data_IF_206889950204
#
_entry.id   IF_206889950204
#
_cell.length_a   1.000
_cell.length_b   1.000
_cell.length_c   1.000
_cell.angle_alpha   90.00
_cell.angle_beta   90.00
_cell.angle_gamma   90.00
#
_symmetry.space_group_name_H-M   'P 1'
#
loop_
_entity.id
_entity.type
_entity.pdbx_description
1 polymer ?
#
# COMPACT_ATOMS: atom_id res chain seq x y z
N UNK A 1 -5.01 1.94 -71.49
CA UNK A 1 -6.12 1.32 -70.75
C UNK A 1 -4.81 0.37 -69.69
N UNK A 2 -4.75 1.10 -68.41
CA UNK A 2 -4.71 0.76 -67.17
C UNK A 2 -3.49 1.23 -65.85
N UNK A 3 -3.15 2.47 -66.09
CA UNK A 3 -2.64 3.36 -65.13
C UNK A 3 -3.73 3.93 -63.68
N UNK A 4 -5.53 3.83 -64.32
CA UNK A 4 -5.97 4.78 -63.12
C UNK A 4 -6.32 3.35 -62.17
N UNK A 5 -6.56 2.28 -63.14
CA UNK A 5 -6.67 0.65 -62.00
C UNK A 5 -5.58 0.36 -60.76
N UNK A 6 -4.65 0.39 -61.06
CA UNK A 6 -3.51 0.67 -59.94
C UNK A 6 -3.68 1.58 -59.02
N UNK A 7 -3.76 2.97 -59.02
CA UNK A 7 -4.01 4.27 -58.58
C UNK A 7 -5.42 3.70 -57.43
N UNK A 8 -6.37 3.09 -57.82
CA UNK A 8 -8.16 2.81 -57.09
C UNK A 8 -7.57 1.61 -56.21
N UNK A 9 -6.60 0.58 -57.11
CA UNK A 9 -6.77 -0.43 -55.85
C UNK A 9 -5.44 -0.07 -54.38
N UNK A 10 -4.56 0.79 -54.82
CA UNK A 10 -3.65 1.49 -53.77
C UNK A 10 -4.41 2.49 -52.78
N UNK A 11 -5.49 2.59 -53.27
CA UNK A 11 -6.16 4.12 -52.01
C UNK A 11 -7.19 2.90 -51.24
N UNK A 12 -7.79 1.63 -51.63
CA UNK A 12 -8.90 0.70 -51.03
C UNK A 12 -7.61 0.14 -50.10
N UNK A 13 -6.37 -0.52 -50.45
CA UNK A 13 -5.49 -0.90 -49.49
C UNK A 13 -5.03 0.14 -48.42
N UNK A 14 -4.90 1.32 -48.67
CA UNK A 14 -4.81 2.42 -47.64
C UNK A 14 -5.44 2.87 -46.32
N UNK A 15 -6.81 2.24 -47.07
CA UNK A 15 -7.99 2.56 -45.99
C UNK A 15 -8.32 1.49 -45.47
N UNK A 16 -7.70 0.13 -45.92
CA UNK A 16 -8.03 -1.22 -45.12
C UNK A 16 -6.93 -1.30 -43.93
N UNK A 17 -5.79 -0.44 -43.87
CA UNK A 17 -5.07 0.01 -42.42
C UNK A 17 -5.90 -0.20 -41.59
N UNK A 18 -7.11 -0.31 -41.09
CA UNK A 18 -8.15 -0.07 -40.09
C UNK A 18 -7.15 0.51 -39.43
N UNK A 19 -7.88 2.07 -38.58
CA UNK A 19 -7.48 2.80 -37.50
C UNK A 19 -7.96 1.52 -36.33
N UNK A 20 -7.20 0.23 -36.12
CA UNK A 20 -7.32 -0.52 -35.02
C UNK A 20 -8.12 0.79 -33.59
N UNK A 21 -8.77 0.20 -33.79
CA UNK A 21 -9.73 1.14 -32.56
C UNK A 21 -9.13 0.98 -31.36
N UNK A 22 -8.88 1.69 -30.57
CA UNK A 22 -7.71 2.26 -29.81
C UNK A 22 -8.90 1.89 -28.20
N UNK A 23 -8.81 0.52 -27.93
CA UNK A 23 -9.51 -0.16 -26.82
C UNK A 23 -9.05 0.74 -25.58
N UNK A 24 -9.86 1.37 -24.86
CA UNK A 24 -9.90 2.15 -23.88
C UNK A 24 -10.68 2.23 -22.75
N UNK A 25 -10.51 2.09 -21.31
CA UNK A 25 -11.50 1.91 -20.07
C UNK A 25 -12.00 3.39 -20.58
N UNK A 26 -13.20 4.27 -19.79
CA UNK A 26 -14.09 4.99 -19.66
C UNK A 26 -14.87 4.76 -18.43
N UNK A 27 -15.64 5.98 -17.72
CA UNK A 27 -16.40 5.93 -17.12
C UNK A 27 -17.70 4.87 -17.23
N UNK A 28 -18.11 4.68 -18.60
CA UNK A 28 -19.23 3.61 -19.06
C UNK A 28 -18.97 2.08 -19.25
N UNK A 29 -17.55 1.96 -18.96
CA UNK A 29 -17.05 0.80 -18.77
C UNK A 29 -17.67 -0.05 -17.89
N UNK A 30 -18.30 -0.61 -17.99
CA UNK A 30 -18.77 -1.83 -16.85
C UNK A 30 -17.72 -2.94 -17.01
N UNK A 31 -18.05 -3.44 -15.12
CA UNK A 31 -17.28 -4.73 -15.27
C UNK A 31 -17.95 -6.02 -16.04
N UNK A 32 -19.22 -5.85 -16.68
CA UNK A 32 -19.70 -7.15 -17.92
C UNK A 32 -19.14 -6.96 -18.73
N UNK A 33 -18.97 -5.72 -19.54
CA UNK A 33 -17.90 -5.33 -20.46
C UNK A 33 -16.38 -5.94 -20.61
N UNK A 34 -16.05 -5.22 -19.45
CA UNK A 34 -14.57 -6.06 -19.40
C UNK A 34 -14.46 -7.05 -19.05
N UNK A 35 -15.57 -8.19 -18.56
CA UNK A 35 -15.64 -9.63 -18.88
C UNK A 35 -15.66 -10.09 -19.79
N UNK A 36 -17.05 -9.24 -20.97
CA UNK A 36 -17.20 -9.88 -22.52
C UNK A 36 -15.97 -9.60 -23.65
N UNK A 37 -15.59 -8.27 -23.38
CA UNK A 37 -14.33 -7.76 -24.18
C UNK A 37 -12.98 -9.24 -23.98
N UNK A 38 -12.80 -8.90 -22.73
CA UNK A 38 -11.77 -10.09 -22.22
C UNK A 38 -11.90 -11.34 -22.88
N UNK A 39 -13.09 -12.04 -22.86
CA UNK A 39 -13.47 -13.00 -23.30
C UNK A 39 -13.40 -13.61 -24.95
N UNK A 40 -13.91 -12.07 -25.77
CA UNK A 40 -13.48 -12.08 -26.87
C UNK A 40 -12.32 -12.24 -27.64
N UNK A 41 -11.20 -11.85 -26.48
CA UNK A 41 -10.14 -11.81 -26.84
C UNK A 41 -8.76 -10.32 -26.92
N UNK A 42 -9.96 -9.54 -26.46
CA UNK A 42 -9.20 -8.36 -26.34
C UNK A 42 -7.95 -8.23 -24.97
N UNK A 43 -6.56 -8.19 -25.99
CA UNK A 43 -5.82 -8.05 -24.65
C UNK A 43 -5.72 -6.84 -23.88
N UNK A 44 -6.38 -5.85 -24.33
CA UNK A 44 -6.43 -4.56 -22.89
C UNK A 44 -7.29 -5.03 -22.09
N UNK A 45 -8.79 -5.69 -22.33
CA UNK A 45 -9.63 -6.13 -21.38
C UNK A 45 -9.04 -7.61 -20.91
N UNK A 46 -8.17 -8.18 -20.93
CA UNK A 46 -7.73 -9.23 -20.46
C UNK A 46 -7.03 -9.02 -19.47
N UNK A 47 -5.63 -7.95 -19.57
CA UNK A 47 -4.91 -7.53 -18.57
C UNK A 47 -5.81 -6.66 -17.71
N UNK A 48 -6.62 -5.80 -18.46
CA UNK A 48 -7.86 -4.57 -16.89
C UNK A 48 -8.47 -6.06 -16.23
N UNK A 49 -8.97 -6.80 -16.71
CA UNK A 49 -9.92 -8.02 -15.78
C UNK A 49 -8.87 -8.64 -15.00
N UNK A 50 -7.68 -8.68 -14.99
CA UNK A 50 -6.40 -9.16 -14.20
C UNK A 50 -6.61 -8.09 -13.21
N UNK A 51 -6.47 -7.12 -13.35
CA UNK A 51 -6.10 -5.93 -12.34
C UNK A 51 -7.41 -6.14 -11.60
N UNK A 52 -8.53 -5.90 -12.00
CA UNK A 52 -9.85 -6.00 -11.24
C UNK A 52 -10.08 -6.96 -10.35
N UNK A 53 -9.67 -7.91 -10.64
CA UNK A 53 -10.03 -9.81 -10.04
C UNK A 53 -9.19 -9.70 -8.52
N UNK A 54 -7.92 -8.96 -8.90
CA UNK A 54 -6.57 -8.66 -7.88
C UNK A 54 -6.99 -7.96 -6.88
N UNK A 55 -8.08 -6.80 -7.27
CA UNK A 55 -8.27 -5.87 -6.08
C UNK A 55 -9.87 -5.47 -6.25
N UNK A 56 -10.89 -6.79 -6.35
CA UNK A 56 -11.64 -6.89 -6.10
C UNK A 56 -12.71 -5.64 -6.69
N UNK A 57 -12.51 -4.80 -8.07
CA UNK A 57 -13.09 -4.00 -8.82
C UNK A 57 -14.64 -4.35 -9.46
N UNK A 58 -15.15 -3.28 -9.59
CA UNK A 58 -16.87 -3.39 -10.38
C UNK A 58 -17.73 -4.28 -9.30
N UNK A 59 -16.99 -4.56 -8.47
CA UNK A 59 -17.94 -5.75 -7.16
C UNK A 59 -17.35 -7.06 -7.13
N UNK A 60 -16.32 -7.06 -8.06
CA UNK A 60 -15.52 -8.32 -8.00
C UNK A 60 -15.27 -9.07 -6.77
N UNK A 61 -15.42 -10.17 -6.41
CA UNK A 61 -14.56 -11.00 -5.11
C UNK A 61 -12.58 -11.02 -5.83
N UNK A 62 -11.94 -10.50 -4.92
CA UNK A 62 -10.72 -10.66 -4.93
C UNK A 62 -10.41 -12.21 -5.34
N UNK A 63 -9.80 -12.57 -6.01
CA UNK A 63 -9.35 -13.96 -6.80
C UNK A 63 -8.10 -13.88 -7.36
N UNK A 64 -7.02 -14.12 -6.63
CA UNK A 64 -5.83 -13.98 -7.16
C UNK A 64 -5.17 -14.74 -8.35
N UNK A 65 -5.79 -16.04 -8.06
CA UNK A 65 -5.52 -17.15 -8.75
C UNK A 65 -6.25 -16.55 -10.63
N UNK A 66 -7.66 -16.51 -10.38
CA UNK A 66 -8.35 -15.66 -11.55
C UNK A 66 -7.35 -15.16 -12.46
N UNK A 67 -7.12 -13.96 -11.33
CA UNK A 67 -6.21 -12.65 -12.02
C UNK A 67 -5.47 -12.96 -12.44
N UNK A 68 -4.11 -14.05 -11.53
CA UNK A 68 -2.81 -14.48 -12.44
C UNK A 68 -3.27 -15.08 -13.97
N UNK A 69 -4.38 -16.07 -14.16
CA UNK A 69 -4.43 -16.52 -15.39
C UNK A 69 -4.92 -15.17 -16.15
N UNK A 70 -6.03 -14.54 -16.46
CA UNK A 70 -6.11 -13.42 -17.30
C UNK A 70 -4.95 -12.97 -17.37
N UNK A 71 -4.45 -12.85 -16.85
CA UNK A 71 -2.75 -11.50 -17.25
C UNK A 71 -1.72 -12.37 -17.40
N UNK A 72 -1.80 -13.77 -17.43
CA UNK A 72 -0.78 -14.33 -18.48
C UNK A 72 -1.50 -14.35 -19.97
N UNK A 73 -2.87 -14.64 -20.47
CA UNK A 73 -3.45 -14.43 -21.65
C UNK A 73 -2.57 -13.06 -22.04
N UNK A 74 -2.93 -12.21 -21.44
CA UNK A 74 -2.63 -10.57 -22.05
C UNK A 74 -1.21 -10.69 -22.26
N UNK A 75 -0.17 -11.21 -21.21
CA UNK A 75 0.86 -11.30 -21.55
C UNK A 75 1.30 -11.56 -22.73
N UNK A 76 1.11 -13.32 -22.96
CA UNK A 76 1.15 -13.64 -24.63
C UNK A 76 0.93 -12.96 -25.31
N UNK A 77 -0.59 -11.94 -25.37
CA UNK A 77 -0.36 -11.11 -26.69
C UNK A 77 0.24 -9.76 -26.27
N UNK A 78 1.49 -10.16 -25.19
CA UNK A 78 2.34 -8.34 -25.53
C UNK A 78 1.52 -7.09 -24.88
N UNK A 79 0.15 -7.17 -24.45
CA UNK A 79 -0.21 -6.22 -23.81
C UNK A 79 0.17 -6.15 -22.20
N UNK A 80 0.59 -4.61 -21.46
CA UNK A 80 1.62 -4.86 -20.72
C UNK A 80 0.84 -4.39 -19.23
N UNK A 81 -0.65 -4.68 -19.49
CA UNK A 81 -1.70 -4.54 -18.11
C UNK A 81 -1.29 -5.86 -17.04
N UNK A 82 -0.96 -6.95 -18.51
CA UNK A 82 -0.72 -8.44 -17.85
C UNK A 82 0.54 -8.36 -16.78
N UNK A 83 1.42 -8.01 -17.61
CA UNK A 83 2.86 -7.67 -17.20
C UNK A 83 3.13 -6.90 -15.53
N UNK A 84 2.20 -6.02 -15.62
CA UNK A 84 2.05 -5.31 -14.43
C UNK A 84 1.10 -5.94 -13.62
N UNK A 85 0.18 -6.35 -13.96
CA UNK A 85 -0.38 -7.14 -12.82
C UNK A 85 0.26 -8.22 -12.23
N UNK A 86 1.20 -9.04 -13.14
CA UNK A 86 1.91 -10.19 -12.64
C UNK A 86 2.78 -9.27 -11.77
N UNK A 87 3.47 -8.10 -11.92
CA UNK A 87 4.56 -7.77 -10.98
C UNK A 87 3.81 -7.55 -9.62
N UNK A 88 2.26 -6.68 -9.49
CA UNK A 88 2.24 -6.82 -8.41
C UNK A 88 2.00 -8.05 -7.75
N UNK A 89 1.71 -9.62 -8.57
CA UNK A 89 1.18 -10.41 -7.72
C UNK A 89 2.62 -11.23 -7.11
N UNK A 90 3.58 -10.78 -7.79
CA UNK A 90 5.34 -10.86 -7.11
C UNK A 90 4.91 -9.99 -6.27
N UNK A 91 4.58 -9.04 -5.62
CA UNK A 91 4.94 -8.24 -4.56
C UNK A 91 4.23 -8.79 -3.78
N UNK A 92 2.91 -8.73 -3.80
CA UNK A 92 2.49 -10.24 -2.72
C UNK A 92 2.63 -10.86 -2.27
N UNK A 93 3.59 -11.62 -2.93
CA UNK A 93 4.08 -12.89 -2.27
C UNK A 93 5.58 -12.49 -2.01
N UNK A 94 6.00 -11.04 -1.87
CA UNK A 94 7.56 -10.62 -1.34
C UNK A 94 8.38 -10.75 -2.26
N UNK A 95 8.33 -11.06 -3.83
CA UNK A 95 9.19 -11.52 -4.38
C UNK A 95 9.15 -10.49 -5.09
N UNK A 96 10.19 -9.18 -5.07
CA UNK A 96 10.47 -8.10 -5.26
C UNK A 96 11.38 -7.75 -6.12
N UNK A 97 12.08 -9.23 -6.50
CA UNK A 97 13.28 -9.00 -7.68
C UNK A 97 12.45 -9.49 -9.03
N UNK A 98 11.01 -10.35 -8.90
CA UNK A 98 10.59 -10.67 -9.99
C UNK A 98 9.58 -9.71 -10.29
N UNK A 99 9.37 -8.66 -9.04
CA UNK A 99 8.19 -7.74 -9.32
C UNK A 99 8.83 -6.80 -10.25
N UNK A 100 10.75 -6.05 -9.32
CA UNK A 100 10.97 -5.10 -10.68
C UNK A 100 11.68 -5.46 -11.49
N UNK A 101 11.64 -6.38 -12.31
CA UNK A 101 11.67 -6.78 -13.21
C UNK A 101 10.95 -6.49 -14.67
N UNK A 102 9.84 -6.99 -14.16
CA UNK A 102 8.60 -6.84 -14.71
C UNK A 102 7.83 -5.42 -14.96
N UNK A 103 8.03 -5.02 -13.90
CA UNK A 103 8.00 -3.39 -13.76
C UNK A 103 8.80 -2.53 -15.09
N UNK A 104 9.64 -2.54 -14.89
CA UNK A 104 11.14 -2.49 -15.97
C UNK A 104 10.40 -2.79 -17.44
N UNK A 105 10.47 -4.18 -17.50
CA UNK A 105 9.61 -4.31 -18.74
C UNK A 105 8.36 -3.65 -19.48
N UNK A 106 7.78 -3.46 -18.63
CA UNK A 106 6.60 -2.57 -19.31
C UNK A 106 6.66 -1.33 -19.43
N UNK A 107 7.28 -0.56 -18.27
CA UNK A 107 7.11 0.96 -17.73
C UNK A 107 7.26 1.74 -18.79
N UNK A 108 7.68 1.52 -19.98
CA UNK A 108 7.97 2.30 -21.00
C UNK A 108 6.50 2.44 -21.93
N UNK A 109 6.05 1.03 -22.53
CA UNK A 109 4.78 0.65 -22.69
C UNK A 109 3.64 1.20 -21.63
N UNK A 110 3.61 1.57 -21.05
CA UNK A 110 2.52 1.86 -19.97
C UNK A 110 2.38 3.76 -19.99
N UNK A 111 3.88 3.90 -19.82
CA UNK A 111 4.08 5.71 -20.14
C UNK A 111 3.52 5.73 -21.27
N UNK A 112 3.62 5.54 -22.66
CA UNK A 112 2.66 5.56 -23.94
C UNK A 112 1.46 5.39 -23.97
N UNK A 113 0.88 4.79 -23.29
CA UNK A 113 -0.74 4.33 -23.13
C UNK A 113 -1.20 5.65 -21.69
N UNK A 114 -0.20 5.84 -20.83
CA UNK A 114 -0.73 7.06 -19.90
C UNK A 114 -0.61 8.58 -20.70
N UNK A 115 0.62 8.74 -21.74
CA UNK A 115 0.40 9.71 -22.16
C UNK A 115 -0.75 10.06 -23.44
N UNK A 116 -1.35 8.72 -23.76
CA UNK A 116 -2.12 9.19 -24.87
C UNK A 116 -3.55 9.15 -24.21
N UNK A 117 -3.46 9.40 -23.05
CA UNK A 117 -4.67 9.36 -22.14
C UNK A 117 -5.26 8.32 -21.80
N UNK A 118 -5.01 7.05 -21.40
CA UNK A 118 -5.30 5.92 -21.02
C UNK A 118 -5.54 6.29 -19.45
N UNK A 119 -6.48 6.29 -18.64
CA UNK A 119 -6.30 6.77 -17.12
C UNK A 119 -5.69 4.84 -16.62
N UNK A 120 -6.45 4.24 -16.88
CA UNK A 120 -5.81 2.83 -15.97
C UNK A 120 -3.81 2.89 -16.56
N UNK A 121 -3.59 3.48 -16.95
CA UNK A 121 -2.36 2.90 -17.49
C UNK A 121 -1.38 4.18 -17.01
N UNK A 122 -2.51 5.56 -16.56
CA UNK A 122 -1.91 6.68 -15.76
C UNK A 122 -1.69 6.05 -14.28
N UNK A 123 -3.09 5.20 -13.88
CA UNK A 123 -3.12 4.69 -12.59
C UNK A 123 -1.63 3.45 -12.43
N UNK A 124 -1.93 2.89 -13.56
CA UNK A 124 -0.72 1.69 -13.14
C UNK A 124 0.52 2.23 -12.96
N UNK A 125 1.19 3.24 -14.08
CA UNK A 125 2.14 3.83 -14.08
C UNK A 125 2.79 5.02 -12.76
N UNK A 126 1.79 5.30 -12.15
CA UNK A 126 1.85 6.00 -11.10
C UNK A 126 2.00 4.97 -9.60
N UNK A 127 1.49 3.55 -9.90
CA UNK A 127 1.64 2.67 -8.63
C UNK A 127 3.53 2.03 -8.76
N UNK A 128 3.79 2.44 -10.09
CA UNK A 128 4.85 2.01 -10.40
C UNK A 128 6.11 2.82 -10.04
N UNK A 129 5.82 3.98 -10.27
CA UNK A 129 6.09 5.39 -10.06
C UNK A 129 6.60 5.28 -7.78
N UNK A 130 5.37 5.11 -7.65
CA UNK A 130 5.78 5.07 -5.77
C UNK A 130 5.96 3.87 -5.05
N UNK A 131 6.12 2.45 -6.20
CA UNK A 131 6.66 1.48 -5.08
C UNK A 131 8.04 1.23 -5.81
N UNK A 132 8.55 1.44 -6.51
CA UNK A 132 9.67 1.20 -7.53
C UNK A 132 10.56 2.05 -7.14
N UNK A 133 12.19 1.57 -6.56
CA UNK A 133 13.27 2.19 -5.88
C UNK A 133 14.05 2.69 -7.18
N UNK A 134 14.86 3.95 -7.25
CA UNK A 134 13.95 5.09 -6.91
C UNK A 134 12.84 5.72 -6.83
N UNK A 135 11.90 5.94 -5.66
CA UNK A 135 10.24 6.66 -6.43
C UNK A 135 10.56 7.74 -6.50
N UNK A 136 9.42 7.89 -7.70
CA UNK A 136 8.99 9.55 -7.90
C UNK A 136 7.90 9.49 -7.37
N UNK A 137 7.37 10.00 -6.11
CA UNK A 137 6.17 10.52 -5.68
C UNK A 137 5.67 11.49 -6.33
N UNK A 138 6.57 12.64 -6.62
CA UNK A 138 5.34 13.58 -7.08
C UNK A 138 4.58 13.28 -8.77
N UNK A 139 5.58 12.58 -9.52
CA UNK A 139 5.13 11.75 -10.69
C UNK A 139 4.22 10.87 -10.23
N UNK A 140 4.34 10.02 -9.70
CA UNK A 140 2.93 9.31 -9.12
C UNK A 140 2.16 9.97 -8.52
N UNK A 141 1.71 11.12 -7.90
CA UNK A 141 0.57 12.08 -7.54
C UNK A 141 -0.04 12.40 -8.52
N UNK A 142 1.17 13.15 -9.97
CA UNK A 142 -0.04 13.69 -10.71
C UNK A 142 -0.15 12.97 -11.79
N UNK A 143 -0.10 11.27 -11.38
CA UNK A 143 -0.61 10.20 -12.92
C UNK A 143 -1.83 10.01 -11.71
N UNK A 144 -1.78 9.64 -10.59
CA UNK A 144 -2.49 8.95 -9.67
C UNK A 144 -3.80 10.32 -9.77
N UNK A 145 -3.49 11.43 -10.06
CA UNK A 145 -4.67 12.92 -9.96
C UNK A 145 -5.25 12.81 -11.35
N UNK A 146 -4.73 12.56 -12.26
CA UNK A 146 -5.38 12.87 -13.71
C UNK A 146 -5.85 11.56 -14.00
N UNK A 147 -5.68 10.40 -13.63
CA UNK A 147 -6.35 9.23 -13.84
C UNK A 147 -7.71 9.47 -12.60
N UNK A 148 -7.70 9.89 -11.64
CA UNK A 148 -8.92 10.26 -10.89
C UNK A 148 -9.60 11.12 -11.61
N UNK A 149 -9.43 12.38 -12.55
CA UNK A 149 -10.20 13.04 -12.91
C UNK A 149 -10.56 12.46 -14.15
N UNK A 150 -9.89 11.63 -14.86
CA UNK A 150 -10.75 11.18 -15.64
C UNK A 150 -11.90 9.87 -15.41
N UNK A 151 -12.56 9.76 -14.13
CA UNK A 151 -13.01 8.85 -13.31
C UNK A 151 -12.46 7.19 -13.10
N UNK A 152 -11.11 6.94 -12.94
CA UNK A 152 -11.12 5.82 -12.85
C UNK A 152 -11.11 5.48 -11.50
N UNK A 153 -11.76 4.40 -10.81
CA UNK A 153 -12.29 4.27 -9.35
C UNK A 153 -11.12 4.29 -8.78
N UNK A 154 -9.90 3.47 -8.79
CA UNK A 154 -8.91 2.78 -8.09
C UNK A 154 -8.11 4.29 -7.92
N UNK A 155 -7.97 5.05 -8.89
CA UNK A 155 -6.93 6.53 -8.30
C UNK A 155 -7.93 7.40 -7.89
N UNK A 156 -9.05 7.54 -7.78
CA UNK A 156 -9.95 8.06 -6.96
C UNK A 156 -10.02 7.73 -5.88
N UNK A 157 -10.05 6.76 -5.28
CA UNK A 157 -9.71 5.72 -4.32
C UNK A 157 -8.79 6.15 -3.92
N UNK A 158 -7.73 6.35 -4.21
CA UNK A 158 -6.13 6.66 -3.97
C UNK A 158 -5.87 7.98 -3.56
N UNK A 159 -6.28 8.80 -4.30
CA UNK A 159 -6.48 10.30 -4.41
C UNK A 159 -7.15 10.46 -3.14
N UNK A 160 -8.49 9.85 -3.10
CA UNK A 160 -9.55 10.37 -1.87
C UNK A 160 -9.13 10.09 -0.55
N UNK A 161 -8.67 9.00 -0.29
CA UNK A 161 -7.40 8.45 1.00
C UNK A 161 -5.93 9.47 1.12
N UNK A 162 -5.39 10.04 0.32
CA UNK A 162 -4.21 10.55 0.23
C UNK A 162 -4.94 12.01 0.80
N UNK A 163 -5.71 12.84 0.21
CA UNK A 163 -6.35 14.05 0.59
C UNK A 163 -7.22 14.20 2.16
N UNK A 164 -7.60 12.84 2.39
CA UNK A 164 -7.94 12.79 4.13
C UNK A 164 -6.85 12.81 4.68
N UNK A 165 -5.78 12.54 4.70
CA UNK A 165 -4.52 12.44 5.04
C UNK A 165 -3.34 14.06 5.24
N UNK A 166 -4.07 14.27 3.81
CA UNK A 166 -2.60 14.92 2.95
C UNK A 166 -1.23 14.23 3.03
N UNK A 167 -0.54 14.83 2.17
CA UNK A 167 0.95 14.74 1.86
C UNK A 167 1.92 15.60 2.11
N UNK A 168 2.49 15.87 3.25
CA UNK A 168 3.41 17.01 3.47
C UNK A 168 4.03 17.78 2.13
N UNK A 169 4.18 19.02 1.81
CA UNK A 169 4.71 19.24 1.05
C UNK A 169 4.88 19.26 -0.61
N UNK A 170 3.49 18.46 -0.86
CA UNK A 170 3.36 17.67 -2.12
C UNK A 170 1.10 17.71 -2.25
N UNK A 171 0.80 17.92 -1.19
CA UNK A 171 -0.48 17.45 -1.26
C UNK A 171 -1.37 18.13 -0.08
N UNK A 172 -1.78 19.20 -0.01
CA UNK A 172 -2.45 19.45 1.40
C UNK A 172 -4.07 18.87 1.86
N UNK A 173 -3.80 18.58 3.03
CA UNK A 173 -5.23 18.25 3.52
C UNK A 173 -6.29 18.60 3.31
N UNK A 174 -7.84 17.93 2.62
CA UNK A 174 -8.68 18.78 1.93
C UNK A 174 -9.57 17.13 2.34
N UNK A 175 -10.38 16.79 3.55
CA UNK A 175 -11.29 15.84 3.78
C UNK A 175 -12.84 16.22 2.79
N UNK A 176 -12.97 17.20 2.63
CA UNK A 176 -14.69 17.16 2.05
C UNK A 176 -13.80 16.53 0.53
N UNK A 177 -12.94 17.12 -0.21
CA UNK A 177 -12.69 16.30 -1.37
C UNK A 177 -12.09 15.03 -1.26
N UNK A 178 -11.61 14.51 -0.22
CA UNK A 178 -11.43 13.05 0.36
C UNK A 178 -12.30 12.44 -0.11
N UNK A 179 -13.25 12.98 0.95
CA UNK A 179 -15.25 11.67 1.11
C UNK A 179 -15.94 11.70 -0.29
N UNK A 180 -15.60 13.32 -1.21
CA UNK A 180 -16.23 13.22 -2.24
C UNK A 180 -15.69 12.18 -3.47
N UNK A 181 -14.37 12.19 -3.93
CA UNK A 181 -13.71 11.17 -4.59
C UNK A 181 -14.15 9.66 -3.84
N UNK A 182 -13.73 9.82 -3.04
CA UNK A 182 -14.45 7.91 -2.11
C UNK A 182 -15.59 7.79 -2.72
N UNK A 183 -16.87 8.74 -2.31
CA UNK A 183 -18.08 8.57 -2.40
C UNK A 183 -18.07 8.11 -3.90
N UNK A 184 -17.46 8.26 -5.08
CA UNK A 184 -17.44 8.62 -6.23
C UNK A 184 -17.21 7.37 -6.71
N UNK A 185 -16.00 6.92 -6.10
CA UNK A 185 -15.24 5.58 -6.18
C UNK A 185 -16.30 4.11 -5.83
N UNK A 186 -17.04 4.21 -4.70
CA UNK A 186 -18.09 3.41 -4.14
C UNK A 186 -19.13 3.33 -5.07
N UNK A 187 -19.94 4.53 -5.69
CA UNK A 187 -20.69 3.93 -6.81
C UNK A 187 -20.20 2.96 -8.04
N UNK A 188 -18.71 3.69 -8.13
CA UNK A 188 -18.32 2.34 -9.12
C UNK A 188 -18.00 1.15 -8.74
N UNK A 189 -18.27 0.44 -7.48
CA UNK A 189 -18.11 -0.48 -6.97
C UNK A 189 -16.72 -0.46 -6.49
N UNK A 190 -16.02 0.33 -6.39
CA UNK A 190 -14.53 0.04 -5.69
C UNK A 190 -14.72 -0.09 -4.36
N UNK A 191 -13.95 -1.67 -4.13
CA UNK A 191 -13.81 -2.42 -3.04
C UNK A 191 -12.30 -1.53 -2.61
N UNK A 192 -11.72 -1.00 -2.85
CA UNK A 192 -10.59 0.00 -2.02
C UNK A 192 -11.28 1.02 -1.34
N UNK A 193 -11.96 1.56 -2.35
CA UNK A 193 -13.03 2.89 -1.77
C UNK A 193 -13.99 2.26 -0.99
N UNK A 194 -14.47 1.24 -0.70
CA UNK A 194 -15.27 0.98 0.74
C UNK A 194 -14.44 0.61 2.12
N UNK A 195 -13.19 0.11 1.64
CA UNK A 195 -12.35 0.20 2.73
C UNK A 195 -11.85 1.04 2.96
N UNK A 196 -11.26 2.50 2.74
CA UNK A 196 -10.84 3.75 2.71
C UNK A 196 -12.07 4.28 3.30
N UNK A 197 -13.14 4.22 3.46
CA UNK A 197 -14.65 4.82 3.43
C UNK A 197 -15.06 4.07 4.88
N UNK A 198 -14.74 3.06 5.55
CA UNK A 198 -14.89 2.44 6.67
C UNK A 198 -13.74 2.88 7.36
N UNK A 199 -12.60 3.10 7.33
CA UNK A 199 -11.58 3.86 7.76
C UNK A 199 -11.28 5.17 8.04
N UNK A 200 -11.86 5.38 7.26
CA UNK A 200 -12.28 7.33 7.25
C UNK A 200 -13.57 7.72 8.76
N UNK A 201 -14.63 6.48 8.42
CA UNK A 201 -15.67 6.11 9.89
C UNK A 201 -14.75 5.74 11.21
N UNK A 202 -14.03 5.15 11.07
CA UNK A 202 -12.76 4.64 12.00
C UNK A 202 -12.47 5.33 12.93
N UNK A 203 -11.42 6.22 12.06
CA UNK A 203 -10.44 7.50 12.22
C UNK A 203 -11.18 8.85 12.51
N UNK A 204 -12.55 8.69 12.36
CA UNK A 204 -12.54 9.96 11.99
C UNK A 204 -12.30 11.04 11.12
N UNK A 205 -11.95 10.40 9.83
CA UNK A 205 -11.49 11.37 8.95
C UNK A 205 -12.05 11.61 8.04
N UNK A 206 -12.36 13.10 7.85
CA UNK A 206 -13.61 13.71 6.87
C UNK A 206 -15.20 13.83 7.30
N UNK A 207 -15.21 12.67 8.40
CA UNK A 207 -17.19 12.15 8.64
C UNK A 207 -16.82 11.82 10.17
N UNK A 208 -18.15 11.97 10.80
CA UNK A 208 -18.04 11.70 12.18
C UNK A 208 -17.38 10.29 12.47
N UNK A 209 -16.37 10.54 13.74
CA UNK A 209 -16.08 9.09 13.90
C UNK A 209 -17.30 8.29 14.45
N UNK A 210 -17.25 6.89 13.91
CA UNK A 210 -18.25 5.81 14.07
C UNK A 210 -17.97 4.45 13.58
N UNK A 211 -17.09 3.30 14.74
CA UNK A 211 -17.19 2.15 14.64
C UNK A 211 -17.70 1.70 14.09
N UNK A 212 -18.88 1.50 14.55
CA UNK A 212 -20.38 0.83 14.37
C UNK A 212 -20.18 1.09 12.64
N UNK A 213 -20.28 2.14 12.04
CA UNK A 213 -20.63 2.26 10.33
C UNK A 213 -19.35 1.76 9.56
N UNK A 214 -18.02 1.80 10.20
CA UNK A 214 -16.80 0.96 9.79
C UNK A 214 -17.39 -0.27 9.71
N UNK A 215 -17.49 -1.14 10.72
CA UNK A 215 -17.44 -2.33 11.08
C UNK A 215 -18.64 -2.61 9.34
N UNK A 216 -19.72 -2.18 8.95
CA UNK A 216 -20.18 -2.44 8.25
C UNK A 216 -19.82 -2.14 7.11
N UNK A 217 -19.26 -1.41 6.75
CA UNK A 217 -18.33 -0.85 5.23
C UNK A 217 -16.99 -2.24 5.28
N UNK A 218 -16.59 -2.48 6.52
CA UNK A 218 -15.52 -3.55 6.31
C UNK A 218 -16.50 -5.24 5.94
N UNK A 219 -17.24 -5.05 6.52
CA UNK A 219 -18.14 -6.52 6.31
C UNK A 219 -18.58 -6.48 4.80
N UNK A 220 -18.61 -5.55 4.36
CA UNK A 220 -19.13 -5.48 3.13
C UNK A 220 -17.91 -5.99 2.13
N UNK A 221 -16.38 -5.18 2.30
CA UNK A 221 -14.83 -5.60 1.72
C UNK A 221 -15.00 -7.37 2.93
N UNK A 222 -15.11 -7.59 3.34
CA UNK A 222 -14.72 -9.38 4.08
C UNK A 222 -15.76 -9.72 3.10
N UNK A 223 -16.66 -9.75 2.56
CA UNK A 223 -17.71 -10.55 1.71
C UNK A 223 -16.99 -10.87 0.11
N UNK A 224 -16.21 -9.81 -0.22
CA UNK A 224 -15.18 -9.59 -1.47
C UNK A 224 -13.93 -10.27 -1.24
N UNK A 225 -13.59 -11.03 -0.32
CA UNK A 225 -12.40 -11.65 0.49
C UNK A 225 -11.12 -10.56 0.39
N UNK A 226 -11.52 -9.60 0.64
CA UNK A 226 -10.50 -8.29 1.17
C UNK A 226 -9.83 -7.96 2.13
N UNK A 227 -8.41 -8.97 2.02
CA UNK A 227 -7.50 -9.29 3.02
C UNK A 227 -7.23 -8.20 4.67
N UNK A 228 -7.07 -6.93 3.61
CA UNK A 228 -7.04 -5.93 4.70
C UNK A 228 -8.56 -5.29 5.33
N UNK A 229 -9.06 -5.68 4.96
CA UNK A 229 -10.53 -5.63 5.45
C UNK A 229 -11.14 -6.84 6.66
N UNK A 230 -10.45 -7.61 6.23
CA UNK A 230 -10.57 -9.26 7.11
C UNK A 230 -9.87 -8.78 8.39
N UNK A 231 -8.29 -8.23 8.21
CA UNK A 231 -7.83 -7.97 9.40
C UNK A 231 -8.07 -6.70 10.05
N UNK A 232 -8.57 -5.78 9.83
CA UNK A 232 -9.11 -4.68 10.35
C UNK A 232 -10.20 -4.83 11.24
N UNK A 233 -11.37 -5.68 10.55
CA UNK A 233 -12.81 -5.81 11.22
C UNK A 233 -12.35 -7.03 12.17
N UNK A 234 -10.96 -8.58 12.05
CA UNK A 234 -10.38 -8.95 12.76
C UNK A 234 -10.22 -8.25 14.55
N UNK A 235 -9.25 -7.42 14.36
CA UNK A 235 -9.22 -6.38 15.30
C UNK A 235 -10.31 -5.96 16.17
N UNK A 236 -10.98 -5.07 15.13
CA UNK A 236 -12.33 -4.36 16.02
C UNK A 236 -13.12 -5.39 16.32
N UNK A 237 -13.47 -6.55 16.23
CA UNK A 237 -14.28 -7.54 17.02
C UNK A 237 -13.28 -8.15 18.33
N UNK A 238 -12.04 -8.16 18.16
CA UNK A 238 -10.91 -8.77 19.39
C UNK A 238 -11.15 -7.66 20.33
N UNK A 239 -11.57 -6.43 19.73
CA UNK A 239 -11.10 -4.97 20.93
C UNK A 239 -12.44 -4.59 21.45
N UNK A 240 -13.72 -5.13 20.84
CA UNK A 240 -14.96 -4.72 21.16
C UNK A 240 -14.86 -2.85 21.05
N UNK A 241 -16.05 -2.73 22.14
CA UNK A 241 -15.94 -1.02 22.07
C UNK A 241 -16.68 -0.26 20.89
N UNK A 242 -17.05 0.94 21.34
CA UNK A 242 -17.72 1.91 20.67
C UNK A 242 -19.14 1.22 19.72
N UNK A 243 -19.64 0.82 20.03
CA UNK A 243 -20.61 -0.24 19.85
C UNK A 243 -20.27 -1.53 18.98
N UNK A 244 -19.50 -1.97 19.25
CA UNK A 244 -18.91 -3.19 18.35
C UNK A 244 -18.79 -4.34 19.77
N UNK A 245 -19.66 -5.27 19.46
CA UNK A 245 -19.67 -6.26 20.56
C UNK A 245 -18.64 -7.52 20.52
N UNK A 246 -17.57 -7.42 21.42
CA UNK A 246 -16.58 -8.30 20.97
C UNK A 246 -17.04 -9.76 20.60
N UNK A 247 -16.39 -10.12 19.51
CA UNK A 247 -16.28 -11.54 19.28
C UNK A 247 -15.07 -11.78 18.89
N UNK A 248 -14.50 -12.61 19.97
CA UNK A 248 -13.21 -13.18 19.80
C UNK A 248 -12.84 -14.22 18.64
N UNK A 249 -13.88 -14.80 18.54
CA UNK A 249 -14.10 -16.33 17.49
C UNK A 249 -14.37 -16.06 16.11
N UNK A 250 -14.89 -14.82 15.75
CA UNK A 250 -14.88 -14.01 14.93
C UNK A 250 -13.74 -13.23 14.48
N UNK A 251 -13.55 -12.77 15.20
CA UNK A 251 -11.94 -11.71 15.02
C UNK A 251 -11.01 -12.67 14.65
N UNK A 252 -10.94 -13.73 15.41
CA UNK A 252 -9.52 -14.47 14.76
C UNK A 252 -9.60 -15.31 13.89
N UNK A 253 -10.69 -15.73 13.41
CA UNK A 253 -10.92 -16.60 12.16
C UNK A 253 -10.77 -15.26 11.05
N UNK A 254 -11.42 -14.32 11.13
CA UNK A 254 -10.95 -13.11 10.18
C UNK A 254 -9.28 -12.94 9.91
N UNK A 255 -8.70 -13.12 10.88
CA UNK A 255 -7.28 -13.13 11.02
C UNK A 255 -6.39 -13.99 10.60
N UNK A 256 -6.84 -15.37 10.72
CA UNK A 256 -6.20 -16.57 10.15
C UNK A 256 -6.71 -16.10 9.12
N UNK A 257 -8.21 -15.67 8.56
CA UNK A 257 -8.28 -15.70 6.65
C UNK A 257 -7.34 -14.60 5.81
N UNK A 258 -6.95 -13.83 6.41
CA UNK A 258 -6.11 -12.37 6.34
C UNK A 258 -4.67 -13.15 5.90
N UNK A 259 -4.49 -13.48 7.27
CA UNK A 259 -2.87 -14.39 7.33
C UNK A 259 -2.55 -15.38 5.88
N UNK A 260 -4.00 -16.51 5.93
CA UNK A 260 -3.74 -17.58 5.02
C UNK A 260 -3.61 -16.55 3.35
N UNK A 261 -4.24 -15.45 3.16
CA UNK A 261 -3.77 -14.42 1.94
C UNK A 261 -2.76 -13.87 1.88
N UNK A 262 -1.75 -14.07 3.12
CA UNK A 262 -0.76 -13.88 2.98
C UNK A 262 -0.59 -12.24 3.78
N UNK A 263 -1.77 -11.55 4.22
CA UNK A 263 -1.31 -10.06 5.21
C UNK A 263 -0.44 -10.40 6.31
N UNK A 264 0.85 -9.75 6.17
CA UNK A 264 1.83 -9.54 7.15
C UNK A 264 1.57 -9.56 8.27
N UNK A 265 1.10 -8.21 8.84
CA UNK A 265 -0.04 -7.92 9.95
C UNK A 265 -0.42 -8.72 10.81
N UNK A 266 -1.69 -9.53 10.03
CA UNK A 266 -2.33 -10.65 10.48
C UNK A 266 -1.55 -11.84 10.91
N UNK A 267 -0.35 -12.02 10.46
CA UNK A 267 0.68 -13.29 10.47
C UNK A 267 1.52 -13.02 11.61
N UNK A 268 1.91 -11.94 11.68
CA UNK A 268 2.74 -11.11 13.13
C UNK A 268 1.75 -11.25 14.58
N UNK A 269 0.41 -10.80 14.05
CA UNK A 269 -0.35 -10.85 15.10
C UNK A 269 -0.68 -12.07 15.74
N UNK A 270 -0.88 -13.17 14.64
CA UNK A 270 -1.25 -14.24 15.07
C UNK A 270 -0.06 -15.15 15.84
N UNK A 271 0.99 -14.70 15.41
CA UNK A 271 2.20 -15.65 15.81
C UNK A 271 2.50 -14.84 17.43
N UNK A 272 2.60 -13.80 17.45
CA UNK A 272 2.70 -13.19 18.87
C UNK A 272 1.50 -13.54 19.82
N UNK A 273 0.94 -13.70 19.65
CA UNK A 273 -0.33 -14.60 20.36
C UNK A 273 -0.45 -16.35 20.53
N UNK A 274 0.14 -16.96 19.98
CA UNK A 274 0.57 -18.41 20.13
C UNK A 274 1.64 -18.66 20.50
N UNK A 275 2.86 -17.72 20.60
CA UNK A 275 4.03 -17.67 21.48
C UNK A 275 3.93 -17.65 22.64
N UNK A 276 4.40 -18.37 23.68
CA UNK A 276 4.22 -18.50 25.30
C UNK A 276 4.99 -17.49 25.86
N UNK A 277 4.60 -17.07 27.19
CA UNK A 277 5.39 -15.81 27.41
C UNK A 277 7.22 -16.37 27.77
N UNK A 278 7.84 -15.70 27.21
CA UNK A 278 9.30 -16.41 27.87
C UNK A 278 9.55 -16.09 29.24
N UNK A 279 10.21 -17.05 30.06
CA UNK A 279 10.53 -17.10 31.34
C UNK A 279 11.75 -16.33 31.27
N UNK A 280 12.05 -15.12 32.01
CA UNK A 280 13.04 -14.67 32.08
C UNK A 280 13.70 -14.98 33.12
N UNK A 281 14.57 -15.64 33.14
CA UNK A 281 15.55 -16.30 33.94
C UNK A 281 16.88 -14.64 34.39
N UNK A 282 16.61 -14.51 35.88
CA UNK A 282 17.49 -13.53 36.04
C UNK A 282 18.75 -13.16 36.22
N UNK A 283 19.70 -13.05 35.86
CA UNK A 283 20.88 -12.35 36.33
C UNK A 283 21.06 -10.94 36.83
N UNK A 284 21.58 -10.77 37.84
CA UNK A 284 21.67 -9.06 38.07
C UNK A 284 22.63 -9.20 37.83
N UNK A 285 23.16 -7.74 37.52
CA UNK A 285 24.37 -7.11 37.83
C UNK A 285 23.93 -5.78 37.64
N UNK A 286 24.55 -4.66 38.20
CA UNK A 286 24.07 -3.64 39.28
C UNK A 286 25.05 -2.10 38.75
N UNK A 287 23.35 -1.02 38.75
CA UNK A 287 23.75 0.13 39.10
C UNK A 287 23.98 0.86 37.85
N UNK A 288 24.03 2.57 37.62
CA UNK A 288 23.46 3.27 39.02
C UNK A 288 22.30 4.14 38.26
N UNK A 289 21.47 4.61 39.47
CA UNK A 289 20.08 4.90 39.54
C UNK A 289 20.20 6.05 38.65
N UNK A 290 18.80 6.28 37.37
CA UNK A 290 18.28 7.44 37.13
C UNK A 290 16.60 6.90 38.10
N UNK A 291 15.87 8.42 38.50
CA UNK A 291 15.17 8.05 39.06
C UNK A 291 14.19 8.87 38.04
N UNK A 292 12.86 8.02 37.52
CA UNK A 292 12.20 7.85 36.66
C UNK A 292 10.53 7.50 37.69
N UNK A 293 10.46 9.03 37.75
CA UNK A 293 8.46 8.90 38.27
C UNK A 293 7.82 8.00 37.77
N UNK A 294 6.66 7.03 39.08
CA UNK A 294 6.57 6.33 39.04
C UNK A 294 4.88 5.56 37.74
N UNK A 295 4.85 4.77 37.51
CA UNK A 295 3.94 3.53 37.11
C UNK A 295 3.91 3.69 35.27
N UNK A 296 4.59 3.46 34.81
CA UNK A 296 4.32 2.39 33.92
C UNK A 296 5.07 0.80 34.30
N UNK A 297 4.12 0.34 33.40
CA UNK A 297 4.58 -1.46 33.52
C UNK A 297 5.82 -1.40 33.07
N UNK A 298 6.48 -2.17 33.74
CA UNK A 298 8.60 -3.18 32.88
C UNK A 298 7.52 -3.92 31.13
N UNK A 299 7.61 -3.22 30.03
CA UNK A 299 7.88 -3.54 29.23
C UNK A 299 8.84 -4.15 28.71
N UNK A 300 8.13 -5.58 28.22
CA UNK A 300 9.53 -6.69 27.49
C UNK A 300 10.55 -6.10 26.52
N UNK A 301 11.28 -5.42 25.72
CA UNK A 301 11.58 -5.17 25.11
C UNK A 301 11.28 -5.29 23.58
N UNK A 302 10.74 -6.11 23.35
CA UNK A 302 9.98 -6.13 21.40
C UNK A 302 8.35 -5.50 22.03
N UNK A 303 7.88 -5.54 22.93
CA UNK A 303 6.76 -4.64 23.59
C UNK A 303 7.07 -2.88 23.29
N UNK A 304 8.64 -2.74 23.98
CA UNK A 304 8.77 -1.37 24.17
C UNK A 304 8.80 -0.66 22.37
N UNK A 305 9.60 -1.76 21.93
CA UNK A 305 10.17 -1.53 20.29
C UNK A 305 8.78 -1.41 19.66
N UNK A 306 7.83 -1.99 19.60
CA UNK A 306 6.29 -1.98 19.09
C UNK A 306 6.06 -0.51 19.43
N UNK A 307 5.90 -0.08 20.77
CA UNK A 307 5.13 1.17 21.26
C UNK A 307 5.90 2.57 20.67
N UNK A 308 7.53 2.12 20.52
CA UNK A 308 8.45 2.75 20.39
C UNK A 308 7.98 3.33 18.33
N UNK A 309 7.87 2.52 18.06
CA UNK A 309 7.58 2.72 16.40
C UNK A 309 6.36 2.86 16.17
N UNK A 310 5.40 2.83 17.15
CA UNK A 310 3.86 3.52 16.90
C UNK A 310 3.99 4.73 17.31
N UNK A 311 4.72 5.36 17.80
CA UNK A 311 4.73 6.45 18.69
C UNK A 311 5.77 7.48 17.06
N UNK A 312 6.74 6.91 16.81
CA UNK A 312 7.85 7.13 15.76
C UNK A 312 6.75 7.80 14.84
N UNK A 313 5.89 6.52 14.39
CA UNK A 313 4.96 6.78 13.13
C UNK A 313 3.96 7.34 12.83
N UNK A 314 3.27 7.63 13.97
CA UNK A 314 1.66 7.78 14.15
C UNK A 314 0.87 6.79 14.04
N UNK A 315 1.13 5.39 13.74
CA UNK A 315 -0.01 4.12 13.55
C UNK A 315 -0.48 4.07 15.30
N UNK A 316 -1.89 3.65 15.23
CA UNK A 316 -2.60 3.55 15.76
C UNK A 316 -2.53 4.03 17.56
N UNK A 317 -1.65 5.34 17.50
CA UNK A 317 -1.62 6.43 18.66
C UNK A 317 -1.00 8.01 17.70
N UNK A 318 -1.53 8.87 18.62
CA UNK A 318 -0.68 10.32 18.17
C UNK A 318 0.75 10.53 17.94
N UNK A 319 1.16 10.57 16.94
CA UNK A 319 2.76 10.39 16.60
C UNK A 319 3.66 11.81 17.85
N UNK A 320 4.65 11.16 18.49
CA UNK A 320 5.29 11.74 19.47
C UNK A 320 6.57 10.76 19.57
N UNK A 321 7.13 11.93 18.98
CA UNK A 321 8.81 11.74 19.34
C UNK A 321 9.86 12.20 20.14
N UNK A 322 9.24 12.40 21.57
CA UNK A 322 9.82 12.44 22.58
C UNK A 322 9.70 11.12 23.22
N UNK A 323 8.55 10.88 23.24
CA UNK A 323 7.88 9.17 23.88
C UNK A 323 8.34 8.05 22.94
N UNK A 324 8.59 8.40 21.46
CA UNK A 324 9.36 7.49 21.02
C UNK A 324 10.89 7.48 21.41
N UNK A 325 11.89 8.43 21.60
CA UNK A 325 13.14 8.63 22.03
C UNK A 325 13.16 7.84 22.89
N UNK A 326 12.48 7.96 24.11
CA UNK A 326 12.41 7.49 25.73
C UNK A 326 12.38 6.03 25.54
N UNK A 327 11.66 5.48 24.40
CA UNK A 327 11.45 3.83 24.40
C UNK A 327 12.74 3.31 23.92
N UNK A 328 13.07 3.87 22.16
CA UNK A 328 14.19 3.43 21.69
C UNK A 328 15.34 3.92 22.32
N UNK A 329 15.72 4.41 23.39
CA UNK A 329 17.21 5.02 23.64
C UNK A 329 17.61 3.71 24.74
N UNK A 330 16.81 3.61 25.89
CA UNK A 330 17.78 2.22 26.62
C UNK A 330 17.85 1.28 25.40
N UNK A 331 16.69 0.63 24.69
CA UNK A 331 17.24 -0.45 23.59
C UNK A 331 17.92 -0.52 22.69
N UNK A 332 18.39 0.61 22.79
CA UNK A 332 19.50 1.17 21.66
C UNK A 332 20.90 0.78 22.82
N UNK A 333 20.55 1.56 23.84
CA UNK A 333 21.83 1.09 24.83
C UNK A 333 22.02 -0.25 25.13
N UNK A 334 21.20 -1.03 24.90
CA UNK A 334 21.23 -2.67 25.40
C UNK A 334 21.37 -2.87 24.21
N UNK A 335 22.06 -2.27 23.15
CA UNK A 335 22.08 -3.14 21.94
C UNK A 335 21.45 -3.57 20.68
N UNK A 336 20.35 -3.33 20.93
CA UNK A 336 19.04 -3.18 19.71
C UNK A 336 19.41 -2.74 18.52
N UNK A 337 20.03 -3.62 17.35
CA UNK A 337 20.34 -2.61 16.43
C UNK A 337 19.52 -1.75 15.26
N UNK A 338 18.03 -2.08 15.46
CA UNK A 338 17.00 -1.46 14.87
C UNK A 338 16.47 0.26 15.94
N UNK A 339 16.72 -0.14 16.88
CA UNK A 339 16.70 0.86 18.18
C UNK A 339 17.68 1.68 17.62
N UNK A 340 19.24 1.20 17.69
CA UNK A 340 19.86 2.63 17.22
C UNK A 340 19.62 2.93 15.82
N UNK A 341 19.39 2.56 14.77
CA UNK A 341 18.97 3.20 13.96
C UNK A 341 18.30 3.83 14.16
N UNK A 342 16.87 3.83 14.85
CA UNK A 342 15.93 4.83 14.70
C UNK A 342 16.22 5.98 15.76
N UNK A 343 17.28 5.88 16.79
CA UNK A 343 17.82 7.20 17.70
C UNK A 343 18.67 7.91 16.53
N UNK A 344 19.62 7.32 15.89
CA UNK A 344 20.29 7.70 14.70
C UNK A 344 19.70 8.88 14.01
N UNK A 345 18.21 8.18 12.91
CA UNK A 345 17.38 9.01 12.26
C UNK A 345 16.96 9.95 13.42
N UNK A 346 16.61 9.98 14.69
CA UNK A 346 16.03 10.63 15.17
C UNK A 346 17.00 11.67 15.33
N UNK A 347 18.35 11.67 15.78
CA UNK A 347 19.91 13.15 15.87
C UNK A 347 19.71 13.21 14.82
N UNK A 348 19.37 12.57 13.25
CA UNK A 348 19.89 13.26 12.29
C UNK A 348 18.71 14.20 11.63
N UNK A 349 17.65 13.90 11.73
CA UNK A 349 16.89 15.20 11.67
C UNK A 349 15.87 15.72 13.07
N UNK A 350 16.67 15.93 14.00
CA UNK A 350 16.12 16.54 15.34
C UNK A 350 15.19 16.48 15.75
N UNK A 351 14.45 15.33 15.64
CA UNK A 351 13.06 14.46 15.57
C UNK A 351 12.85 13.94 17.26
N UNK A 352 11.79 14.29 17.97
CA UNK A 352 12.28 14.23 19.87
C UNK A 352 13.52 13.62 20.67
N UNK A 353 14.36 14.92 19.92
CA UNK A 353 15.78 15.09 20.54
C UNK A 353 16.64 16.77 19.82
N UNK A 354 17.36 16.88 20.18
CA UNK A 354 18.41 17.82 19.42
C UNK A 354 19.10 16.82 18.20
N UNK A 355 18.70 18.13 17.06
CA UNK A 355 19.83 17.65 16.12
C UNK A 355 21.52 17.14 16.27
N UNK A 356 22.04 16.42 15.84
CA UNK A 356 23.16 16.21 15.97
C UNK A 356 23.85 15.30 14.98
N UNK A 357 24.87 15.62 14.32
CA UNK A 357 24.90 14.23 12.97
C UNK A 357 26.22 13.65 13.24
N UNK A 358 27.11 14.54 14.39
CA UNK A 358 27.90 13.19 14.75
C UNK A 358 27.55 12.23 15.55
N UNK A 359 26.07 12.19 16.61
CA UNK A 359 25.89 11.35 16.97
C UNK A 359 24.69 10.33 16.50
N UNK A 360 24.39 11.24 15.88
CA UNK A 360 23.56 9.87 14.40
C UNK A 360 24.47 9.30 13.94
N UNK A 361 25.07 9.91 13.33
CA UNK A 361 26.42 8.89 12.55
C UNK A 361 27.32 7.62 13.79
N UNK A 362 27.42 8.21 15.02
CA UNK A 362 27.64 7.13 15.98
C UNK A 362 26.03 5.91 15.91
N UNK A 363 25.56 6.21 16.38
CA UNK A 363 24.50 5.52 16.26
C UNK A 363 23.79 4.28 15.22
N UNK A 364 23.87 5.00 13.86
CA UNK A 364 24.06 4.43 12.89
C UNK A 364 24.89 3.31 12.80
N UNK A 365 26.11 3.87 13.08
CA UNK A 365 27.52 2.89 12.96
C UNK A 365 27.31 1.57 13.73
N UNK A 366 26.68 1.69 14.99
CA UNK A 366 26.35 0.92 16.49
C UNK A 366 25.34 -0.27 15.52
N UNK A 367 24.64 0.24 14.79
CA UNK A 367 23.07 -0.77 14.04
C UNK A 367 23.47 -0.93 13.07
N UNK A 368 24.32 -0.57 12.00
CA UNK A 368 25.19 -1.37 11.15
C UNK A 368 26.23 -2.58 10.84
N UNK A 369 26.85 -1.74 11.92
CA UNK A 369 28.39 -2.87 12.75
C UNK A 369 27.48 -4.33 13.22
N UNK A 370 26.15 -4.22 13.56
CA UNK A 370 24.88 -5.23 13.75
C UNK A 370 24.48 -6.14 12.57
N UNK A 371 24.66 -5.64 11.40
CA UNK A 371 23.72 -5.99 10.41
C UNK A 371 22.74 -5.33 9.51
N UNK A 372 22.43 -4.02 10.41
CA UNK A 372 21.44 -3.46 9.88
C UNK A 372 21.25 -2.85 8.39
N UNK A 373 21.21 -3.17 7.68
CA UNK A 373 21.39 -3.10 5.66
C UNK A 373 21.00 -1.55 5.61
N UNK A 374 20.00 -0.98 6.37
CA UNK A 374 19.43 0.17 6.79
C UNK A 374 20.49 1.26 6.84
N UNK A 375 20.89 0.79 7.69
CA UNK A 375 21.87 1.82 8.56
C UNK A 375 22.94 1.97 7.67
N UNK A 376 23.88 0.55 6.93
CA UNK A 376 24.72 0.53 5.99
C UNK A 376 24.70 1.22 4.81
N UNK A 377 23.48 1.10 3.96
CA UNK A 377 23.41 2.27 2.90
C UNK A 377 23.16 3.87 3.49
N UNK A 378 22.67 3.98 4.99
CA UNK A 378 22.37 5.66 4.96
C UNK A 378 23.77 6.16 4.92
N UNK A 379 24.80 5.73 5.59
CA UNK A 379 26.18 5.88 5.91
C UNK A 379 26.88 5.75 4.63
N UNK A 380 26.64 5.26 3.95
CA UNK A 380 27.05 4.98 2.64
C UNK A 380 26.89 5.56 1.54
N UNK A 381 25.56 5.92 1.63
CA UNK A 381 25.00 7.13 0.72
C UNK A 381 24.85 8.21 1.15
N UNK A 382 25.56 9.00 1.99
CA UNK A 382 25.40 9.86 2.62
C UNK A 382 26.93 10.53 3.74
N UNK A 383 27.99 9.80 2.92
CA UNK A 383 29.56 9.51 3.85
C UNK A 383 29.33 11.01 3.72
N UNK A 384 29.11 12.10 3.02
CA UNK A 384 29.34 13.68 2.94
C UNK A 384 28.53 14.31 3.88
N UNK A 385 27.48 13.62 3.98
CA UNK A 385 26.45 14.39 5.27
C UNK A 385 27.18 14.17 7.40
N UNK A 386 28.03 13.17 7.11
CA UNK A 386 28.57 12.41 8.42
C UNK A 386 30.04 12.55 8.06
#
# INVERSE_FOLDING_TARGET
MNIQKCVFSALIIFHSLLSAKIERWNVETSYQNIIENAQSGSAYYQGLLGIYLRSGEGGSSVNIELSRKWSNVAVKQDHPFGAYNLANLAMLKGDLVAATTLYQDVALRLQRYASDGDPVAMYCMGEIDFQVIPTNVTRALGLFMRSAELGYPQAQATIGALYLRGLPGLLDRNTEKGISLLSKAVRAKSLTARFNLGMAYYNGDGVEKNAYKASQWLRLAVKQNFSEAQYSLGLLLLDGGDGINKNTTEGLKLLQDAAAQNHQLAKKYLQKRGTPPKQTTNSVDSSPDLDLGQDQPILDDLARMDQARKYYTGVGVTRNYDKAYKLFFPLAQGGNAEAARFIGLMKLGGKGTDKNLKLAKEWLSVASQKGDKISQKLLSSYKSLF
#
